data_IF_910025128948
#
_entry.id   IF_910025128948
#
_cell.length_a   1.000
_cell.length_b   1.000
_cell.length_c   1.000
_cell.angle_alpha   90.00
_cell.angle_beta   90.00
_cell.angle_gamma   90.00
#
_symmetry.space_group_name_H-M   'P 1'
#
loop_
_entity.id
_entity.type
_entity.pdbx_description
1 polymer ?
#
# COMPACT_ATOMS: atom_id res chain seq x y z
N UNK A 1 -15.15 10.13 -9.00
CA UNK A 1 -13.63 10.32 -9.06
C UNK A 1 -13.15 9.78 -9.85
N UNK A 2 -12.44 10.12 -10.69
CA UNK A 2 -11.68 9.62 -11.81
C UNK A 2 -10.08 9.56 -10.89
N UNK A 3 -9.67 8.15 -10.75
CA UNK A 3 -8.41 8.36 -10.27
C UNK A 3 -7.25 8.84 -10.92
N UNK A 4 -6.57 9.72 -10.75
CA UNK A 4 -5.54 10.23 -11.08
C UNK A 4 -3.70 9.66 -10.80
N UNK A 5 -3.49 9.12 -11.88
CA UNK A 5 -2.11 8.63 -11.45
C UNK A 5 -1.00 10.17 -11.02
N UNK A 6 -0.39 9.89 -9.73
CA UNK A 6 0.81 10.04 -9.18
C UNK A 6 2.11 10.09 -9.23
N UNK A 7 2.98 10.95 -10.37
CA UNK A 7 4.29 10.35 -10.61
C UNK A 7 4.99 10.62 -9.03
N UNK A 8 6.32 10.01 -8.70
CA UNK A 8 7.21 10.52 -7.59
C UNK A 8 7.21 11.70 -7.58
N UNK A 9 7.97 12.47 -9.11
CA UNK A 9 7.87 13.58 -9.00
C UNK A 9 7.26 14.68 -8.47
N UNK A 10 5.70 14.13 -8.41
CA UNK A 10 4.92 14.93 -8.00
C UNK A 10 4.75 14.83 -6.54
N UNK A 11 5.35 13.55 -6.14
CA UNK A 11 5.48 13.35 -4.73
C UNK A 11 6.13 13.94 -3.87
N UNK A 12 7.79 14.09 -4.85
CA UNK A 12 8.68 14.75 -4.21
C UNK A 12 8.51 16.04 -3.94
N UNK A 13 7.78 16.94 -5.15
CA UNK A 13 7.45 18.33 -4.95
C UNK A 13 6.55 18.86 -4.26
N UNK A 14 5.29 17.83 -3.40
CA UNK A 14 4.73 17.71 -2.61
C UNK A 14 5.27 17.93 -1.41
N UNK A 15 6.42 17.48 -1.00
CA UNK A 15 6.95 17.34 0.12
C UNK A 15 8.22 18.38 0.09
N UNK A 16 9.07 18.29 -1.07
CA UNK A 16 9.88 19.66 -1.03
C UNK A 16 9.33 20.87 -0.67
N UNK A 17 8.01 21.37 -1.14
CA UNK A 17 7.42 22.77 -0.93
C UNK A 17 6.55 22.99 0.05
N UNK A 18 6.36 21.47 0.75
CA UNK A 18 6.09 21.39 2.34
C UNK A 18 7.13 21.32 3.50
N UNK A 19 8.62 21.61 3.32
CA UNK A 19 9.38 22.15 4.25
C UNK A 19 9.85 23.15 3.94
N UNK A 20 8.91 24.50 2.97
CA UNK A 20 8.93 25.58 3.09
C UNK A 20 7.99 25.67 4.38
N UNK A 21 8.24 26.82 5.17
CA UNK A 21 7.28 27.11 6.42
C UNK A 21 6.04 28.11 6.13
N UNK A 22 6.55 28.51 4.94
CA UNK A 22 5.17 29.41 4.15
C UNK A 22 4.26 29.33 3.23
N UNK A 23 4.68 28.27 2.58
CA UNK A 23 3.52 27.56 1.56
C UNK A 23 2.35 26.88 2.42
N UNK A 24 1.49 27.14 1.98
CA UNK A 24 0.10 26.38 2.70
C UNK A 24 -0.29 25.30 1.66
N UNK A 25 -1.41 24.17 2.03
CA UNK A 25 -1.56 22.92 1.06
C UNK A 25 -2.43 23.22 0.13
N UNK A 26 -2.78 24.30 -0.27
CA UNK A 26 -3.65 24.96 -1.63
C UNK A 26 -2.56 25.30 -2.54
N UNK A 27 -1.61 26.09 -1.96
CA UNK A 27 -0.70 26.75 -2.94
C UNK A 27 0.73 25.44 -3.20
N UNK A 28 0.73 24.31 -2.63
CA UNK A 28 1.36 23.40 -3.07
C UNK A 28 0.87 22.32 -3.75
N UNK A 29 -0.21 21.95 -3.25
CA UNK A 29 -1.19 21.50 -4.15
C UNK A 29 -1.23 21.89 -5.42
N UNK A 30 -1.68 23.26 -5.92
CA UNK A 30 -1.49 23.54 -7.20
C UNK A 30 -0.39 23.86 -7.84
N UNK A 31 0.65 23.91 -6.80
CA UNK A 31 2.63 24.14 -8.05
C UNK A 31 2.89 22.62 -8.07
N UNK A 32 2.38 21.56 -7.53
CA UNK A 32 2.58 20.06 -7.57
C UNK A 32 1.59 19.90 -8.30
N UNK A 33 0.71 20.18 -8.86
CA UNK A 33 -0.17 19.63 -10.55
C UNK A 33 -1.43 18.67 -9.21
N UNK A 34 -1.34 18.40 -8.26
CA UNK A 34 -2.44 17.21 -7.41
C UNK A 34 -3.60 18.04 -6.94
N UNK A 35 -4.15 16.93 -6.33
CA UNK A 35 -5.69 17.79 -5.31
C UNK A 35 -4.98 18.39 -4.16
N UNK A 36 -5.83 18.97 -3.07
CA UNK A 36 -5.48 19.38 -2.05
C UNK A 36 -5.41 18.13 -1.39
N UNK A 37 -6.42 17.25 -1.05
CA UNK A 37 -6.90 16.23 -0.60
C UNK A 37 -5.29 15.25 -0.92
N UNK A 38 -5.34 15.11 -2.19
CA UNK A 38 -3.81 14.26 -2.17
C UNK A 38 -2.71 14.57 -1.56
N UNK A 39 -2.64 16.13 -1.83
CA UNK A 39 -1.47 16.89 -1.14
C UNK A 39 -1.10 16.68 0.34
N UNK A 40 -2.45 16.83 0.91
CA UNK A 40 -2.06 16.54 2.41
C UNK A 40 -2.10 14.66 2.97
N UNK A 41 -2.76 14.31 2.06
CA UNK A 41 -2.77 12.44 2.04
C UNK A 41 -1.29 12.15 2.27
N UNK A 42 -0.32 13.13 0.79
CA UNK A 42 0.94 12.74 0.96
C UNK A 42 1.89 13.26 2.01
N UNK A 43 2.02 14.36 2.63
CA UNK A 43 2.47 15.21 3.65
C UNK A 43 2.30 14.13 4.96
N UNK A 44 0.82 14.15 5.52
CA UNK A 44 0.58 13.28 7.29
C UNK A 44 1.15 11.98 6.73
N UNK A 45 1.16 11.15 5.87
CA UNK A 45 2.29 10.28 5.07
C UNK A 45 3.58 10.39 5.52
N UNK A 46 3.80 11.47 5.18
CA UNK A 46 5.41 11.83 5.86
C UNK A 46 5.83 12.03 6.65
N UNK A 47 5.05 12.60 7.26
CA UNK A 47 5.43 13.19 9.14
C UNK A 47 5.44 12.43 9.77
N UNK A 48 4.12 11.44 10.04
CA UNK A 48 3.86 10.04 10.18
C UNK A 48 5.80 9.08 10.67
N UNK A 49 6.52 8.90 9.52
CA UNK A 49 7.73 8.22 9.88
C UNK A 49 8.85 9.61 9.87
N UNK A 50 8.39 10.45 10.14
CA UNK A 50 9.41 11.51 10.72
C UNK A 50 10.30 12.64 9.90
N UNK A 51 9.33 12.95 9.08
CA UNK A 51 9.40 14.05 8.09
C UNK A 51 8.74 15.63 9.04
N UNK A 52 10.51 16.10 9.21
CA UNK A 52 10.19 17.23 9.97
C UNK A 52 10.58 18.64 8.97
N UNK A 53 10.05 19.87 9.07
CA UNK A 53 10.64 21.12 8.16
C UNK A 53 12.02 21.60 9.09
N UNK A 54 12.46 20.75 9.88
CA UNK A 54 13.98 21.41 10.51
C UNK A 54 15.09 20.87 10.13
N UNK A 55 14.94 19.35 9.61
CA UNK A 55 15.45 18.51 8.58
C UNK A 55 15.97 18.83 7.44
N UNK A 56 15.17 19.94 6.62
CA UNK A 56 15.87 20.32 5.39
C UNK A 56 15.69 19.09 4.53
N UNK A 57 15.88 19.45 3.01
CA UNK A 57 15.56 18.90 1.42
C UNK A 57 16.34 17.34 1.73
N UNK A 58 17.19 17.41 2.75
CA UNK A 58 17.94 16.09 3.00
C UNK A 58 17.27 14.59 2.98
N UNK A 59 16.28 14.76 4.20
CA UNK A 59 15.89 13.51 4.41
C UNK A 59 14.75 13.25 3.27
N UNK A 60 14.57 13.75 1.90
CA UNK A 60 13.36 13.25 1.13
C UNK A 60 14.43 12.16 0.21
N UNK A 61 14.90 10.83 0.98
CA UNK A 61 15.30 10.12 0.20
C UNK A 61 14.62 9.31 -0.65
N UNK A 62 15.07 8.56 -1.68
CA UNK A 62 14.01 7.76 -2.14
C UNK A 62 13.45 6.63 -1.24
N UNK A 63 14.29 5.83 0.20
CA UNK A 63 13.69 5.07 0.95
C UNK A 63 12.44 5.70 1.43
N UNK A 64 12.64 7.15 1.69
CA UNK A 64 11.61 8.17 2.65
C UNK A 64 10.66 7.68 1.66
N UNK A 65 10.52 8.41 0.19
CA UNK A 65 9.98 8.72 -0.82
C UNK A 65 8.84 6.92 -1.05
N UNK A 66 9.78 5.94 -0.90
CA UNK A 66 9.12 4.83 -1.04
C UNK A 66 8.39 4.32 0.23
N UNK A 67 8.36 4.77 1.42
CA UNK A 67 7.91 4.55 2.04
C UNK A 67 6.37 5.20 2.25
N UNK A 68 6.09 6.36 1.98
CA UNK A 68 5.49 7.04 1.61
C UNK A 68 3.90 6.92 0.31
N UNK A 69 5.40 6.40 -0.52
CA UNK A 69 4.09 6.07 -2.00
C UNK A 69 3.15 4.47 -0.83
N UNK A 70 4.20 3.48 -0.40
CA UNK A 70 3.42 2.29 0.25
C UNK A 70 2.58 2.73 1.59
N UNK A 71 2.65 3.71 2.13
CA UNK A 71 1.44 3.89 3.34
C UNK A 71 0.11 4.75 2.45
N UNK A 72 0.60 5.33 1.10
CA UNK A 72 -0.66 6.05 0.90
C UNK A 72 -1.20 5.34 -0.52
N UNK A 73 -0.56 4.24 -0.42
CA UNK A 73 -0.81 2.96 -1.64
C UNK A 73 -2.60 2.84 -1.24
N UNK A 74 -3.75 3.04 -2.56
CA UNK A 74 -4.93 1.83 -2.25
C UNK A 74 -4.84 0.83 -2.00
N UNK A 75 -5.02 0.25 -0.65
CA UNK A 75 -4.88 -1.49 -0.85
C UNK A 75 -5.32 -1.47 -2.06
N UNK A 76 -4.70 -3.06 -2.19
CA UNK A 76 -3.60 -4.08 -0.93
C UNK A 76 -2.40 -4.12 -1.35
N UNK A 77 -1.65 -4.37 -0.19
CA UNK A 77 -0.05 -4.48 -0.01
C UNK A 77 0.60 -5.64 -1.31
N UNK A 78 -0.43 -6.59 -1.30
CA UNK A 78 0.03 -7.83 -2.24
C UNK A 78 -0.96 -8.31 -2.57
N UNK A 79 -1.83 -7.57 -3.20
CA UNK A 79 -3.03 -8.04 -4.01
C UNK A 79 -4.01 -9.03 -3.83
N UNK A 80 -3.72 -9.83 -2.27
CA UNK A 80 -4.24 -10.90 -1.97
C UNK A 80 -5.25 -10.63 -0.88
N UNK A 81 -6.33 -11.18 -0.40
CA UNK A 81 -7.47 -10.96 -0.15
C UNK A 81 -7.49 -11.67 1.63
N UNK A 82 -8.00 -11.05 2.72
CA UNK A 82 -8.13 -11.83 3.82
C UNK A 82 -7.78 -13.26 3.52
N UNK A 83 -8.21 -13.48 2.61
CA UNK A 83 -8.71 -15.05 2.02
C UNK A 83 -7.44 -16.02 1.88
N UNK A 84 -6.72 -14.96 1.44
CA UNK A 84 -5.18 -15.36 0.81
C UNK A 84 -4.27 -14.93 2.13
N UNK A 85 -4.35 -14.81 3.48
CA UNK A 85 -3.84 -13.87 3.96
C UNK A 85 -4.41 -15.31 5.15
N UNK A 86 -5.02 -16.39 4.91
CA UNK A 86 -5.57 -17.46 5.63
C UNK A 86 -5.32 -18.87 4.80
N UNK A 87 -4.75 -18.51 3.91
CA UNK A 87 -4.00 -19.80 2.99
C UNK A 87 -2.34 -19.83 3.08
N UNK A 88 -1.87 -18.68 3.35
CA UNK A 88 -0.64 -18.59 3.78
C UNK A 88 0.10 -19.90 4.80
N UNK A 89 -0.15 -20.22 5.57
CA UNK A 89 0.72 -20.58 6.43
C UNK A 89 -0.22 -22.27 6.08
N UNK A 90 -0.94 -22.90 5.08
CA UNK A 90 -1.10 -24.35 4.59
C UNK A 90 -0.71 -24.41 3.12
N UNK A 91 0.15 -23.60 2.63
CA UNK A 91 0.55 -23.53 1.18
C UNK A 91 1.48 -25.22 0.98
N UNK A 92 2.36 -25.35 1.89
CA UNK A 92 3.18 -26.60 2.19
C UNK A 92 2.05 -27.98 1.90
N UNK A 93 0.54 -28.09 2.96
CA UNK A 93 0.01 -29.06 3.06
C UNK A 93 -0.90 -29.26 1.51
N UNK A 94 -1.19 -27.58 1.17
CA UNK A 94 -2.22 -27.87 -0.02
C UNK A 94 -1.18 -28.48 -1.25
N UNK A 95 0.16 -28.20 -1.46
CA UNK A 95 0.96 -28.59 -2.53
C UNK A 95 1.02 -29.99 -2.67
N UNK A 96 1.26 -30.60 -1.29
CA UNK A 96 1.16 -32.00 -0.77
C UNK A 96 -0.11 -32.80 -1.45
N UNK A 97 -1.18 -32.03 -1.38
CA UNK A 97 -2.63 -32.49 -1.87
C UNK A 97 -2.73 -32.56 -3.06
N UNK A 98 -2.65 -31.26 -3.87
CA UNK A 98 -2.16 -31.46 -4.98
C UNK A 98 -2.05 -32.56 -5.73
N UNK A 99 -0.51 -32.64 -5.53
CA UNK A 99 0.40 -34.10 -5.34
C UNK A 99 -0.13 -34.82 -5.79
N UNK A 100 -0.87 -35.49 -4.49
CA UNK A 100 -1.57 -36.20 -4.64
C UNK A 100 -2.98 -36.39 -5.53
N UNK A 101 -3.18 -35.50 -6.03
CA UNK A 101 -4.12 -35.75 -7.32
C UNK A 101 -5.57 -35.13 -6.76
N UNK A 102 -5.87 -34.70 -5.22
CA UNK A 102 -7.05 -33.97 -4.66
C UNK A 102 -7.65 -32.62 -5.66
N UNK A 103 -9.18 -32.71 -5.54
CA UNK A 103 -10.00 -31.77 -6.15
C UNK A 103 -9.40 -30.48 -5.36
N UNK A 104 -9.50 -29.27 -5.94
CA UNK A 104 -9.82 -28.07 -5.06
C UNK A 104 -11.20 -27.85 -4.43
N UNK A 105 -12.47 -28.28 -4.75
CA UNK A 105 -13.27 -28.70 -3.21
C UNK A 105 -13.24 -29.80 -2.45
N UNK A 106 -12.01 -30.57 -2.78
CA UNK A 106 -11.73 -31.68 -1.54
C UNK A 106 -10.67 -30.73 -0.72
N UNK A 107 -10.17 -29.85 -1.40
CA UNK A 107 -8.76 -29.46 -0.63
C UNK A 107 -9.32 -28.31 0.19
N UNK A 108 -10.71 -27.78 -0.40
CA UNK A 108 -11.61 -26.59 0.52
C UNK A 108 -12.23 -27.53 1.95
N UNK A 109 -12.81 -28.47 1.69
CA UNK A 109 -13.22 -29.13 2.63
C UNK A 109 -12.17 -29.86 3.73
N UNK A 110 -11.02 -30.02 3.33
CA UNK A 110 -9.90 -29.99 3.96
C UNK A 110 -9.45 -29.04 5.19
N UNK A 111 -9.34 -27.70 4.49
CA UNK A 111 -9.37 -26.35 5.20
C UNK A 111 -10.22 -26.37 6.34
N UNK A 112 -12.09 -26.41 5.83
CA UNK A 112 -12.78 -25.71 6.58
C UNK A 112 -12.69 -27.21 7.83
N UNK A 113 -12.50 -28.04 8.16
CA UNK A 113 -12.31 -28.97 8.74
C UNK A 113 -10.70 -28.47 9.91
N UNK A 114 -10.03 -27.62 9.54
CA UNK A 114 -9.01 -27.33 10.00
C UNK A 114 -9.47 -25.50 10.57
N UNK A 115 -10.15 -25.39 10.41
CA UNK A 115 -11.14 -23.76 10.27
C UNK A 115 -10.62 -22.56 9.58
N UNK A 116 -10.44 -23.17 8.27
CA UNK A 116 -9.89 -22.24 7.46
C UNK A 116 -11.04 -21.88 6.10
N UNK A 117 -11.97 -21.22 6.43
CA UNK A 117 -12.71 -21.08 5.31
C UNK A 117 -12.69 -19.85 4.41
N UNK A 118 -12.53 -20.15 2.65
CA UNK A 118 -12.22 -19.24 2.17
C UNK A 118 -13.15 -19.65 1.20
N UNK A 119 -13.19 -19.10 -0.46
CA UNK A 119 -13.88 -18.87 -1.47
C UNK A 119 -13.06 -19.89 -2.21
N UNK A 120 -13.96 -20.86 -2.68
CA UNK A 120 -13.30 -21.74 -3.81
C UNK A 120 -12.35 -21.40 -4.66
N UNK A 121 -12.33 -19.85 -5.72
CA UNK A 121 -12.52 -19.12 -6.44
C UNK A 121 -10.86 -18.99 -5.85
N UNK A 122 -10.23 -19.01 -4.43
CA UNK A 122 -9.36 -18.34 -3.89
C UNK A 122 -7.99 -19.50 -3.39
N UNK A 123 -8.20 -21.37 -3.65
CA UNK A 123 -7.94 -22.54 -3.56
C UNK A 123 -7.28 -22.37 -5.40
#
# INVERSE_FOLDING_TARGET
MAFKEISVIQVKEVLRQWLYKDVGLRSIALRSGVDRKTARRYVDAAVGPGLSRDSGEKQLTDELIGAVCQAVRPTRQDGHGLSWELLEPHEEEMRKWVEKGLTVAKIGDLLVRRGVVVPERTL
#
